data_IF_727101525778
#
_entry.id   IF_727101525778
#
_cell.length_a   1.000
_cell.length_b   1.000
_cell.length_c   1.000
_cell.angle_alpha   90.00
_cell.angle_beta   90.00
_cell.angle_gamma   90.00
#
_symmetry.space_group_name_H-M   'P 1'
#
loop_
_entity.id
_entity.type
_entity.pdbx_description
1 polymer ?
#
# COMPACT_ATOMS: atom_id res chain seq x y z
N UNK A 1 -4.64 7.75 -15.98
CA UNK A 1 -5.59 7.17 -16.05
C UNK A 1 -5.95 5.73 -14.69
N UNK A 2 -6.89 5.63 -14.32
CA UNK A 2 -6.91 5.20 -13.36
C UNK A 2 -6.30 2.92 -13.98
N UNK A 3 -5.97 2.60 -12.93
CA UNK A 3 -5.28 1.19 -13.04
C UNK A 3 -6.45 0.13 -13.26
N UNK A 4 -7.20 -0.63 -13.84
CA UNK A 4 -8.00 -1.69 -14.22
C UNK A 4 -7.30 -2.88 -13.40
N UNK A 5 -8.72 -3.49 -13.47
CA UNK A 5 -7.78 -5.24 -13.15
C UNK A 5 -7.06 -6.12 -13.76
N UNK A 6 -7.54 -5.62 -15.41
CA UNK A 6 -7.04 -6.76 -16.66
C UNK A 6 -5.73 -5.92 -16.80
N UNK A 7 -5.01 -4.81 -15.95
CA UNK A 7 -3.78 -4.06 -16.80
C UNK A 7 -2.81 -5.56 -16.31
N UNK A 8 -1.91 -6.09 -17.26
CA UNK A 8 -0.78 -6.71 -16.80
C UNK A 8 -0.21 -6.52 -15.39
N UNK A 9 0.13 -7.74 -15.02
CA UNK A 9 0.72 -7.60 -13.57
C UNK A 9 2.29 -8.21 -13.47
N UNK A 10 3.09 -7.13 -13.54
CA UNK A 10 4.42 -7.29 -13.51
C UNK A 10 5.14 -6.65 -12.74
N UNK A 11 4.83 -7.61 -11.25
CA UNK A 11 5.93 -6.68 -10.06
C UNK A 11 7.24 -6.40 -10.33
N UNK A 12 7.73 -5.34 -9.93
CA UNK A 12 9.00 -5.01 -9.79
C UNK A 12 9.89 -5.41 -8.29
N UNK A 13 9.06 -5.51 -7.44
CA UNK A 13 9.94 -6.08 -6.17
C UNK A 13 9.42 -6.96 -5.88
N UNK A 14 10.31 -7.76 -4.71
CA UNK A 14 9.72 -9.14 -4.14
C UNK A 14 8.26 -8.95 -3.52
N UNK A 15 8.05 -7.91 -2.49
CA UNK A 15 6.73 -8.02 -2.13
C UNK A 15 5.57 -8.47 -3.24
N UNK A 16 5.24 -7.24 -4.04
CA UNK A 16 4.37 -7.32 -5.14
C UNK A 16 4.07 -8.85 -6.27
N UNK A 17 5.66 -9.61 -6.49
CA UNK A 17 5.86 -10.48 -6.87
C UNK A 17 5.32 -11.54 -5.26
N UNK A 18 5.47 -11.78 -4.80
CA UNK A 18 4.62 -13.00 -3.61
C UNK A 18 3.51 -12.56 -3.21
N UNK A 19 3.23 -11.39 -3.61
CA UNK A 19 1.93 -11.29 -3.68
C UNK A 19 0.94 -12.31 -4.91
N UNK A 20 1.07 -11.75 -6.07
CA UNK A 20 0.54 -12.43 -7.06
C UNK A 20 1.31 -13.81 -6.85
N UNK A 21 2.23 -14.54 -6.69
CA UNK A 21 2.21 -15.63 -6.57
C UNK A 21 0.90 -16.51 -5.69
N UNK A 22 0.74 -16.10 -4.53
CA UNK A 22 -0.69 -16.00 -3.67
C UNK A 22 -1.63 -15.84 -4.37
N UNK A 23 -1.89 -15.37 -5.41
CA UNK A 23 -3.02 -15.38 -6.46
C UNK A 23 -3.05 -16.54 -6.96
N UNK A 24 -2.05 -16.60 -7.86
CA UNK A 24 -1.83 -17.74 -8.48
C UNK A 24 -1.79 -19.26 -7.55
N UNK A 25 -1.61 -19.57 -6.68
CA UNK A 25 -1.82 -20.42 -5.87
C UNK A 25 -3.34 -20.97 -4.93
N UNK A 26 -4.12 -19.52 -4.86
CA UNK A 26 -5.41 -19.94 -4.50
C UNK A 26 -6.46 -19.82 -6.16
N UNK A 27 -6.02 -19.45 -7.32
CA UNK A 27 -6.27 -20.42 -8.69
C UNK A 27 -6.19 -21.74 -8.45
N UNK A 28 -5.10 -21.99 -8.17
CA UNK A 28 -4.82 -23.61 -8.21
C UNK A 28 -5.46 -24.36 -7.63
N UNK A 29 -5.58 -24.15 -6.40
CA UNK A 29 -6.15 -24.66 -5.10
C UNK A 29 -7.90 -24.39 -5.69
N UNK A 30 -8.51 -23.06 -6.14
CA UNK A 30 -9.70 -23.40 -6.35
C UNK A 30 -9.86 -24.30 -7.16
N UNK A 31 -9.22 -25.02 -8.36
CA UNK A 31 -9.41 -25.63 -9.49
C UNK A 31 -9.28 -27.13 -8.80
N UNK A 32 -8.33 -27.22 -8.18
CA UNK A 32 -8.11 -28.69 -7.74
C UNK A 32 -8.72 -29.02 -6.51
N UNK A 33 -9.15 -28.33 -5.54
CA UNK A 33 -9.90 -28.58 -4.69
C UNK A 33 -11.19 -27.90 -4.00
N UNK A 34 -11.91 -26.93 -4.74
CA UNK A 34 -13.18 -26.47 -4.59
C UNK A 34 -13.14 -24.96 -3.76
N UNK A 35 -11.70 -24.82 -3.54
CA UNK A 35 -11.99 -23.56 -2.73
C UNK A 35 -12.20 -22.14 -3.53
N UNK A 36 -13.22 -21.14 -2.87
CA UNK A 36 -13.25 -19.96 -3.15
C UNK A 36 -12.32 -19.34 -1.95
N UNK A 37 -12.42 -17.99 -3.56
CA UNK A 37 -11.57 -17.20 -3.04
C UNK A 37 -11.58 -15.35 -3.46
N UNK A 38 -11.31 -14.66 -2.86
CA UNK A 38 -11.36 -13.50 -3.51
C UNK A 38 -10.36 -12.59 -3.21
N UNK A 39 -9.65 -11.90 -4.24
CA UNK A 39 -8.62 -11.05 -4.56
C UNK A 39 -8.63 -9.60 -4.20
N UNK A 40 -8.44 -9.25 -3.26
CA UNK A 40 -8.77 -7.51 -3.31
C UNK A 40 -7.55 -6.73 -3.05
N UNK A 41 -6.90 -5.87 -4.45
CA UNK A 41 -6.00 -5.15 -4.49
C UNK A 41 -6.18 -3.98 -4.71
N UNK A 42 -5.01 -3.24 -3.57
CA UNK A 42 -5.65 -1.83 -2.92
C UNK A 42 -3.67 -1.52 -3.13
N UNK A 43 -3.89 -0.13 -2.76
CA UNK A 43 -2.74 0.50 -2.51
C UNK A 43 -1.86 0.96 -1.61
N UNK A 44 -2.71 2.02 -0.90
CA UNK A 44 -2.70 2.55 0.57
C UNK A 44 -3.65 2.57 1.69
N UNK A 45 -3.15 2.01 2.70
CA UNK A 45 -4.10 1.98 3.66
C UNK A 45 -3.83 2.81 4.35
N UNK A 46 -5.00 3.82 4.88
CA UNK A 46 -4.53 4.74 6.24
C UNK A 46 -6.44 4.94 6.76
N UNK A 47 -5.94 5.95 8.15
CA UNK A 47 -7.02 5.99 8.82
C UNK A 47 -6.97 5.26 10.35
N UNK A 48 -8.44 5.58 10.96
CA UNK A 48 -8.27 4.69 12.33
C UNK A 48 -9.98 4.24 12.17
N UNK A 49 -10.11 3.79 13.31
CA UNK A 49 -11.68 2.97 13.97
C UNK A 49 -12.50 4.65 13.87
N UNK A 50 -13.46 4.80 13.94
CA UNK A 50 -14.01 6.15 14.69
C UNK A 50 -14.25 6.41 16.15
N UNK A 51 -14.43 5.28 16.33
CA UNK A 51 -14.06 5.43 18.08
C UNK A 51 -12.88 5.56 18.47
N UNK A 52 -11.88 5.56 18.06
CA UNK A 52 -10.52 6.02 17.92
C UNK A 52 -10.07 4.76 19.01
N UNK A 53 -10.40 3.76 19.10
CA UNK A 53 -9.98 2.34 20.00
C UNK A 53 -8.68 1.48 19.27
N UNK A 54 -8.93 1.57 17.55
CA UNK A 54 -7.95 0.81 17.12
C UNK A 54 -7.42 1.63 16.02
N UNK A 55 -5.99 1.77 15.99
CA UNK A 55 -5.58 2.29 14.89
C UNK A 55 -4.53 1.65 14.05
N UNK A 56 -3.65 2.44 13.31
CA UNK A 56 -2.02 1.99 12.75
C UNK A 56 -1.28 1.56 13.64
N UNK A 57 -0.59 1.13 13.96
CA UNK A 57 0.55 0.72 14.81
C UNK A 57 1.93 0.18 14.15
N UNK A 58 2.93 0.05 13.50
CA UNK A 58 3.99 -0.44 12.75
C UNK A 58 5.11 0.07 13.62
N UNK A 59 6.12 -0.73 13.56
CA UNK A 59 7.52 -0.80 13.98
C UNK A 59 8.58 -1.19 13.82
N UNK A 60 9.46 -0.47 12.33
CA UNK A 60 9.45 0.75 12.21
C UNK A 60 8.04 1.21 11.46
N UNK A 61 7.51 2.61 11.74
CA UNK A 61 6.40 3.03 10.71
C UNK A 61 7.00 3.45 9.43
N UNK A 62 6.67 3.36 8.17
CA UNK A 62 6.77 3.67 7.47
C UNK A 62 5.90 4.62 6.48
N UNK A 63 4.82 4.25 6.53
CA UNK A 63 3.60 5.14 5.66
C UNK A 63 3.72 6.69 5.91
N UNK A 64 3.34 7.15 4.78
CA UNK A 64 3.14 9.06 4.83
C UNK A 64 2.58 9.47 5.86
N UNK A 65 1.32 8.95 5.97
CA UNK A 65 0.43 9.85 6.48
C UNK A 65 0.98 9.53 8.31
N UNK A 66 0.82 8.20 8.96
CA UNK A 66 1.25 8.02 10.12
C UNK A 66 2.71 9.52 10.58
N UNK A 67 3.82 8.58 9.69
CA UNK A 67 4.66 10.07 9.43
C UNK A 67 4.62 11.44 10.05
N UNK A 68 3.71 12.03 8.74
CA UNK A 68 3.17 12.98 9.13
C UNK A 68 2.37 13.60 10.52
N UNK A 69 1.70 12.80 10.74
CA UNK A 69 1.00 12.82 11.94
C UNK A 69 2.09 12.71 13.05
N UNK A 70 3.28 11.59 13.28
CA UNK A 70 4.18 11.85 14.51
C UNK A 70 4.89 13.30 14.32
N UNK A 71 5.17 13.75 13.28
CA UNK A 71 5.97 15.70 12.82
C UNK A 71 4.61 16.52 13.91
N UNK A 72 3.35 16.21 13.49
CA UNK A 72 2.33 16.89 13.84
C UNK A 72 2.05 17.41 15.91
N UNK A 73 2.15 16.02 15.78
CA UNK A 73 2.50 15.69 17.61
C UNK A 73 4.00 15.82 17.86
N UNK A 74 4.78 16.09 17.38
CA UNK A 74 6.45 16.54 17.54
C UNK A 74 7.06 15.02 18.34
N UNK A 75 6.59 13.75 17.63
CA UNK A 75 7.86 12.89 17.59
C UNK A 75 8.73 12.94 17.22
N UNK A 76 8.49 13.67 15.80
CA UNK A 76 9.47 13.55 14.47
C UNK A 76 9.80 15.29 14.31
N UNK A 77 10.69 15.44 14.38
CA UNK A 77 11.03 16.69 13.71
C UNK A 77 10.46 16.97 12.23
N UNK A 78 11.07 16.61 11.54
CA UNK A 78 10.79 16.73 9.85
C UNK A 78 10.75 15.43 9.21
N UNK A 79 9.92 15.35 7.87
CA UNK A 79 9.26 13.97 6.93
C UNK A 79 10.58 14.50 5.86
N UNK A 80 10.79 13.82 5.34
CA UNK A 80 11.49 13.73 4.07
C UNK A 80 10.16 13.57 2.46
N UNK A 81 10.12 14.56 1.81
CA UNK A 81 9.55 14.25 0.67
C UNK A 81 10.45 14.41 -1.02
N UNK A 82 10.36 12.61 -1.27
CA UNK A 82 11.06 12.14 -2.86
C UNK A 82 10.11 12.46 -3.66
N UNK A 83 11.13 13.73 -4.48
CA UNK A 83 11.03 13.59 -5.78
C UNK A 83 9.78 15.29 -5.49
N UNK A 84 10.15 16.26 -6.80
CA UNK A 84 9.18 17.91 -7.10
C UNK A 84 9.02 18.16 -8.40
N UNK A 85 9.57 17.34 -8.97
CA UNK A 85 9.49 17.24 -10.62
C UNK A 85 8.97 16.24 -11.69
N UNK A 86 7.53 15.81 -10.69
CA UNK A 86 6.72 15.17 -11.55
C UNK A 86 5.80 16.29 -12.11
N UNK A 87 4.99 15.34 -13.33
CA UNK A 87 3.95 16.05 -14.04
C UNK A 87 3.34 15.78 -13.86
N UNK A 88 2.68 16.79 -12.51
CA UNK A 88 1.24 16.56 -11.68
C UNK A 88 1.08 18.07 -11.26
N UNK A 89 0.30 18.53 -11.26
CA UNK A 89 -0.39 19.90 -11.03
C UNK A 89 0.39 20.33 -10.12
N UNK A 90 0.76 19.54 -8.68
CA UNK A 90 1.36 19.81 -7.61
C UNK A 90 2.83 19.64 -7.28
N UNK A 91 3.51 19.11 -8.47
CA UNK A 91 4.91 18.36 -8.73
C UNK A 91 5.32 17.61 -7.93
N UNK A 92 4.30 16.92 -6.70
CA UNK A 92 4.77 16.33 -6.08
C UNK A 92 3.78 14.81 -5.80
N UNK A 93 4.40 14.04 -5.94
CA UNK A 93 3.33 12.60 -5.99
C UNK A 93 3.81 12.33 -4.11
N UNK A 94 2.69 11.75 -3.68
CA UNK A 94 2.70 10.82 -2.63
C UNK A 94 3.10 9.36 -2.85
N UNK A 95 4.18 8.94 -3.01
CA UNK A 95 4.81 7.50 -2.63
C UNK A 95 4.69 7.44 -1.78
N UNK A 96 3.84 6.49 -0.86
CA UNK A 96 3.57 5.73 -0.18
C UNK A 96 4.87 4.36 -0.57
N UNK A 97 6.07 4.21 0.36
CA UNK A 97 6.95 2.97 -0.13
C UNK A 97 6.35 2.16 0.12
N UNK A 98 5.82 1.43 -0.60
CA UNK A 98 5.45 0.06 -1.04
C UNK A 98 6.41 -1.22 -0.58
N UNK A 99 6.50 -1.18 0.66
CA UNK A 99 7.09 -2.35 0.97
C UNK A 99 7.30 -3.51 0.32
#
# INVERSE_FOLDING_TARGET
MPITESHPQHPINPYGRSKLMIEQIMEDYSVAYGVKFAALRYFNAAGAAVECDIGEWHEPELHLIPLILDVAVGKRETISVFGSDFETPVSVIIFMSLI
#
